data_IF_097448543633
#
_entry.id   IF_097448543633
#
_cell.length_a   1.000
_cell.length_b   1.000
_cell.length_c   1.000
_cell.angle_alpha   90.00
_cell.angle_beta   90.00
_cell.angle_gamma   90.00
#
_symmetry.space_group_name_H-M   'P 1'
#
loop_
_entity.id
_entity.type
_entity.pdbx_description
1 polymer ?
#
# COMPACT_ATOMS: atom_id res chain seq x y z
N UNK A 1 -13.85 0.00 14.42
CA UNK A 1 -12.53 0.74 13.64
C UNK A 1 -11.97 -0.42 12.35
N UNK A 2 -11.10 -1.62 13.61
CA UNK A 2 -10.28 -2.15 12.82
C UNK A 2 -10.84 -3.01 11.23
N UNK A 3 -12.07 -3.42 11.68
CA UNK A 3 -12.49 -3.73 10.41
C UNK A 3 -13.15 -2.98 9.17
N UNK A 4 -13.13 -1.81 9.32
CA UNK A 4 -13.54 -0.85 8.48
C UNK A 4 -11.78 -0.03 7.87
N UNK A 5 -11.10 -0.08 8.42
CA UNK A 5 -9.44 -0.11 8.67
C UNK A 5 -8.76 -1.05 7.58
N UNK A 6 -9.35 -2.39 8.01
CA UNK A 6 -9.28 -3.68 6.93
C UNK A 6 -9.94 -3.34 5.32
N UNK A 7 -10.97 -3.22 5.64
CA UNK A 7 -12.10 -3.22 4.16
C UNK A 7 -11.51 -1.99 3.61
N UNK A 8 -11.01 -0.93 4.16
CA UNK A 8 -10.73 0.48 3.15
C UNK A 8 -9.36 0.02 2.75
N UNK A 9 -8.29 -1.25 3.64
CA UNK A 9 -6.97 -1.58 2.91
C UNK A 9 -6.92 -2.29 1.80
N UNK A 10 -8.22 -3.11 1.90
CA UNK A 10 -8.74 -3.95 0.79
C UNK A 10 -9.23 -3.53 -0.69
N UNK A 11 -9.99 -2.24 -0.57
CA UNK A 11 -10.84 -1.75 -1.30
C UNK A 11 -10.15 -1.04 -2.23
N UNK A 12 -8.91 -0.17 -1.65
CA UNK A 12 -8.08 0.61 -2.28
C UNK A 12 -7.49 0.05 -3.31
N UNK A 13 -6.81 -0.69 -3.36
CA UNK A 13 -6.17 -1.65 -4.51
C UNK A 13 -6.88 -1.98 -5.56
N UNK A 14 -8.09 -2.63 -5.38
CA UNK A 14 -9.12 -3.25 -5.91
C UNK A 14 -9.80 -1.82 -7.28
N UNK A 15 -10.81 -0.68 -5.91
CA UNK A 15 -10.83 0.44 -6.42
C UNK A 15 -9.54 0.96 -7.83
N UNK A 16 -8.62 0.61 -7.68
CA UNK A 16 -7.30 1.28 -8.59
C UNK A 16 -7.32 0.25 -9.73
N UNK A 17 -7.62 -1.14 -9.27
CA UNK A 17 -7.19 -1.73 -10.91
C UNK A 17 -8.86 -2.33 -11.28
N UNK A 18 -9.75 -1.12 -11.05
CA UNK A 18 -10.87 -1.30 -11.47
C UNK A 18 -11.18 -0.49 -12.41
N UNK A 19 -10.76 0.66 -11.91
CA UNK A 19 -10.53 2.12 -12.72
C UNK A 19 -9.42 1.76 -13.99
N UNK A 20 -8.14 0.87 -13.99
CA UNK A 20 -7.68 1.03 -14.88
C UNK A 20 -8.06 -0.03 -16.26
N UNK A 21 -8.99 -1.42 -15.69
CA UNK A 21 -9.91 -2.28 -16.20
C UNK A 21 -11.28 -1.05 -17.19
N UNK A 22 -11.33 -0.53 -16.54
CA UNK A 22 -12.50 0.88 -16.82
C UNK A 22 -11.82 1.10 -18.04
N UNK A 23 -10.97 2.04 -17.64
CA UNK A 23 -10.67 2.88 -18.92
C UNK A 23 -10.08 2.09 -20.13
N UNK A 24 -9.55 0.68 -20.36
CA UNK A 24 -9.24 -0.16 -21.53
C UNK A 24 -10.41 -0.38 -21.90
N UNK A 25 -11.50 -0.14 -21.23
CA UNK A 25 -13.01 -0.65 -21.85
C UNK A 25 -13.93 0.31 -22.51
N UNK A 26 -13.23 1.82 -22.08
CA UNK A 26 -13.79 2.77 -22.91
C UNK A 26 -14.70 3.09 -21.69
N UNK A 27 -14.51 2.93 -20.25
CA UNK A 27 -15.69 3.18 -19.49
C UNK A 27 -15.29 3.82 -18.31
N UNK A 28 -14.18 4.60 -18.65
CA UNK A 28 -13.19 5.38 -17.65
C UNK A 28 -13.59 6.79 -17.87
N UNK A 29 -14.65 7.17 -16.25
CA UNK A 29 -15.29 8.07 -16.08
C UNK A 29 -14.98 9.06 -15.20
N UNK A 30 -15.63 9.59 -14.66
CA UNK A 30 -15.46 10.45 -13.47
C UNK A 30 -14.84 9.69 -12.31
N UNK A 31 -15.09 8.30 -12.04
CA UNK A 31 -14.81 7.77 -11.23
C UNK A 31 -13.08 7.71 -11.66
N UNK A 32 -12.63 6.87 -12.67
CA UNK A 32 -11.15 7.36 -12.85
C UNK A 32 -10.27 8.39 -12.55
N UNK A 33 -10.74 9.39 -12.81
CA UNK A 33 -10.92 11.38 -12.65
C UNK A 33 -10.43 11.17 -11.30
N UNK A 34 -11.55 10.82 -10.11
CA UNK A 34 -11.44 10.89 -8.40
C UNK A 34 -10.28 10.32 -8.47
N UNK A 35 -10.13 9.28 -9.08
CA UNK A 35 -8.91 8.05 -8.13
C UNK A 35 -7.54 8.70 -8.51
N UNK A 36 -7.83 9.13 -9.62
CA UNK A 36 -6.40 10.03 -9.81
C UNK A 36 -6.12 11.47 -9.25
N UNK A 37 -7.38 11.94 -8.87
CA UNK A 37 -7.05 12.92 -8.11
C UNK A 37 -6.48 12.58 -6.40
N UNK A 38 -7.22 12.05 -6.26
CA UNK A 38 -7.01 10.96 -4.58
C UNK A 38 -5.52 10.63 -4.61
N UNK A 39 -4.94 9.89 -5.80
CA UNK A 39 -3.99 9.62 -5.99
C UNK A 39 -2.72 10.57 -5.74
N UNK A 40 -3.26 11.35 -7.01
CA UNK A 40 -2.07 12.79 -6.50
C UNK A 40 -1.71 13.34 -5.33
N UNK A 41 -2.71 13.01 -4.59
CA UNK A 41 -2.29 13.74 -2.74
C UNK A 41 -1.17 13.24 -2.11
N UNK A 42 -0.90 11.81 -2.53
CA UNK A 42 0.08 10.75 -1.60
C UNK A 42 1.25 10.48 -2.37
N UNK A 43 0.77 10.26 -3.97
CA UNK A 43 1.70 10.19 -5.02
C UNK A 43 1.74 11.16 -6.18
N UNK A 44 3.46 11.61 -6.79
CA UNK A 44 3.75 12.14 -7.88
C UNK A 44 3.56 11.67 -8.84
N UNK A 45 3.21 10.76 -8.99
CA UNK A 45 2.34 9.52 -10.82
C UNK A 45 2.94 9.70 -11.43
N UNK A 46 4.65 9.99 -11.45
CA UNK A 46 5.24 10.01 -12.66
C UNK A 46 5.17 9.06 -13.49
N UNK A 47 4.87 9.11 -14.49
CA UNK A 47 4.52 7.75 -15.94
C UNK A 47 5.52 6.63 -15.79
N UNK A 48 6.88 7.01 -16.31
CA UNK A 48 7.99 6.28 -15.94
C UNK A 48 8.19 5.44 -14.59
N UNK A 49 7.43 5.67 -13.33
CA UNK A 49 7.39 4.89 -11.87
C UNK A 49 6.02 4.39 -11.93
N UNK A 50 5.22 4.38 -12.86
CA UNK A 50 4.46 3.75 -12.76
C UNK A 50 3.82 2.88 -13.52
N UNK A 51 2.98 1.19 -13.09
CA UNK A 51 2.76 0.47 -14.08
C UNK A 51 1.74 1.17 -15.17
N UNK A 52 1.44 0.21 -16.43
CA UNK A 52 0.85 0.05 -17.35
C UNK A 52 0.43 -0.77 -18.23
N UNK A 53 -0.98 -1.15 -18.16
CA UNK A 53 -1.73 -2.18 -18.73
C UNK A 53 -2.24 -1.62 -20.00
N UNK A 54 -1.93 -2.43 -21.02
CA UNK A 54 -3.03 -2.25 -22.39
C UNK A 54 -2.94 -0.39 -22.26
N UNK A 55 -1.16 0.52 -22.62
CA UNK A 55 -1.38 1.44 -22.40
C UNK A 55 -1.78 2.80 -21.54
N UNK A 56 -2.80 2.03 -20.81
CA UNK A 56 -3.31 2.76 -19.59
C UNK A 56 -2.64 2.74 -18.24
N UNK A 57 -2.35 4.21 -17.82
CA UNK A 57 -1.36 4.21 -16.48
C UNK A 57 -2.11 4.23 -15.32
N UNK A 58 -1.38 3.61 -14.22
CA UNK A 58 -2.00 3.03 -13.13
C UNK A 58 -2.05 4.42 -12.60
N UNK A 59 -2.93 4.89 -11.64
CA UNK A 59 -3.07 5.81 -10.82
C UNK A 59 -2.60 6.50 -9.77
N UNK A 60 -1.31 5.77 -9.30
CA UNK A 60 -0.26 5.79 -8.41
C UNK A 60 0.97 4.94 -9.14
N UNK A 61 2.44 5.84 -8.75
CA UNK A 61 3.77 4.99 -8.77
C UNK A 61 3.35 3.21 -8.37
N UNK A 62 4.54 2.69 -9.02
CA UNK A 62 4.72 1.36 -8.69
C UNK A 62 5.03 0.99 -7.40
N UNK A 63 6.17 1.84 -6.62
CA UNK A 63 6.26 1.79 -5.53
C UNK A 63 4.85 1.56 -4.52
N UNK A 64 3.93 2.59 -4.77
CA UNK A 64 3.11 3.32 -4.02
C UNK A 64 1.93 1.91 -4.07
N UNK A 65 1.79 1.08 -5.36
CA UNK A 65 1.10 -0.05 -5.97
C UNK A 65 1.61 -0.99 -4.48
N UNK A 66 2.49 -1.26 -4.82
CA UNK A 66 3.60 -2.20 -3.84
C UNK A 66 2.95 -2.06 -2.56
N UNK A 67 3.19 -0.84 -1.78
CA UNK A 67 2.72 -0.53 -0.32
C UNK A 67 1.43 -0.62 -0.11
N UNK A 68 0.22 -0.29 -1.15
CA UNK A 68 -1.34 -1.10 -1.18
C UNK A 68 -1.56 -2.12 -1.16
N UNK A 69 -1.10 -2.85 -2.21
CA UNK A 69 -1.03 -4.50 -1.82
C UNK A 69 -0.78 -4.96 -0.58
N UNK A 70 0.26 -4.68 -0.61
CA UNK A 70 1.26 -5.08 1.11
C UNK A 70 0.44 -5.12 1.90
N UNK A 71 -0.38 -3.45 2.16
CA UNK A 71 -1.34 -2.86 3.35
C UNK A 71 -2.46 -4.22 3.52
N UNK A 72 -3.21 -4.37 2.28
CA UNK A 72 -4.38 -5.33 1.95
C UNK A 72 -3.97 -6.79 2.37
N UNK A 73 -2.72 -7.28 1.82
CA UNK A 73 -2.38 -8.72 2.53
C UNK A 73 -2.20 -8.19 4.19
N UNK A 74 -1.60 -7.13 4.20
CA UNK A 74 -1.42 -7.28 5.86
C UNK A 74 -2.43 -7.26 6.75
N UNK A 75 -3.03 -6.41 6.53
CA UNK A 75 -4.60 -5.85 6.97
C UNK A 75 -5.47 -7.44 7.11
N UNK A 76 -4.89 -8.39 5.84
CA UNK A 76 -5.59 -9.46 5.92
C UNK A 76 -5.52 -10.87 6.97
N UNK A 77 -4.01 -10.33 6.80
CA UNK A 77 -3.29 -11.26 7.97
C UNK A 77 -3.35 -10.95 9.39
N UNK A 78 -3.18 -9.66 9.97
CA UNK A 78 -3.32 -9.21 10.92
C UNK A 78 -4.75 -9.56 11.66
N UNK A 79 -5.85 -9.53 10.70
CA UNK A 79 -7.49 -9.92 10.96
C UNK A 79 -7.71 -11.57 11.08
N UNK A 80 -7.25 -11.74 10.53
CA UNK A 80 -7.00 -13.45 10.31
C UNK A 80 -5.93 -14.35 11.65
N UNK A 81 -4.89 -13.34 11.94
CA UNK A 81 -4.25 -14.18 12.99
C UNK A 81 -4.56 -13.92 14.16
N UNK A 82 -5.67 -13.24 14.42
CA UNK A 82 -5.97 -12.73 15.68
C UNK A 82 -4.27 -12.43 16.42
N UNK A 83 -3.56 -11.68 15.79
CA UNK A 83 -2.52 -10.95 16.09
C UNK A 83 -2.74 -10.15 17.65
N UNK A 84 -4.02 -10.23 18.51
CA UNK A 84 -4.29 -9.43 19.45
C UNK A 84 -3.13 -9.37 21.02
N UNK A 85 -2.38 -10.20 20.58
CA UNK A 85 -1.53 -10.58 21.88
C UNK A 85 -0.16 -10.17 21.58
N UNK A 86 -0.11 -9.04 22.36
CA UNK A 86 1.95 -9.03 22.70
C UNK A 86 2.36 -8.23 21.51
N UNK A 87 2.34 -7.51 20.90
CA UNK A 87 2.73 -6.76 20.32
C UNK A 87 4.03 -5.42 21.24
N UNK A 88 5.01 -5.38 21.69
CA UNK A 88 5.45 -4.11 21.97
C UNK A 88 5.64 -3.21 21.48
N UNK A 89 6.14 -2.22 21.93
CA UNK A 89 6.31 -0.46 21.18
C UNK A 89 7.44 -1.01 20.69
N UNK A 90 8.63 -1.62 20.75
CA UNK A 90 9.82 -1.98 20.47
C UNK A 90 9.87 -3.28 19.11
N UNK A 91 8.44 -4.09 19.15
CA UNK A 91 8.92 -4.77 18.04
C UNK A 91 7.97 -4.26 17.28
N UNK A 92 6.79 -3.67 17.32
CA UNK A 92 6.35 -2.58 16.18
C UNK A 92 7.39 -1.82 15.69
N UNK A 93 8.42 -1.17 16.24
CA UNK A 93 8.85 -0.36 15.49
C UNK A 93 10.14 -1.20 14.83
N UNK A 94 10.73 -2.48 15.51
CA UNK A 94 11.63 -3.26 14.47
C UNK A 94 10.67 -3.50 13.32
N UNK A 95 9.78 -4.26 13.76
CA UNK A 95 9.05 -4.65 12.21
C UNK A 95 9.03 -3.26 11.19
N UNK A 96 8.68 -2.37 11.88
CA UNK A 96 8.52 -1.27 10.76
C UNK A 96 9.48 -0.65 9.91
N UNK A 97 10.93 -0.86 10.97
CA UNK A 97 12.46 -0.33 10.17
C UNK A 97 12.92 -1.68 9.23
N UNK A 98 12.66 -2.79 9.55
CA UNK A 98 13.15 -3.94 9.30
C UNK A 98 12.20 -3.64 7.95
N UNK A 99 10.99 -3.97 7.86
CA UNK A 99 10.10 -3.95 6.20
C UNK A 99 10.20 -2.49 5.35
N UNK A 100 10.64 -1.70 6.56
CA UNK A 100 11.23 -0.31 5.05
C UNK A 100 12.74 -0.73 4.55
N UNK A 101 13.82 -1.19 4.73
CA UNK A 101 14.75 -1.42 4.40
C UNK A 101 14.84 -1.49 3.00
N UNK A 102 13.96 -2.48 1.91
CA UNK A 102 13.96 -2.74 0.92
C UNK A 102 13.12 -1.51 0.13
N UNK A 103 12.43 -0.69 0.57
CA UNK A 103 11.81 0.61 -0.06
C UNK A 103 13.05 1.74 0.42
N UNK A 104 13.82 1.58 1.31
CA UNK A 104 14.91 2.68 1.93
C UNK A 104 16.52 2.07 0.75
N UNK A 105 16.30 0.85 0.28
CA UNK A 105 17.46 0.43 -0.22
C UNK A 105 17.60 0.81 -2.15
N UNK A 106 15.85 0.40 -2.62
CA UNK A 106 15.64 0.93 -3.61
C UNK A 106 15.53 2.05 -3.82
N UNK A 107 15.45 2.95 -3.33
CA UNK A 107 15.11 4.93 -3.18
C UNK A 107 16.75 5.23 -3.19
N UNK A 108 17.52 5.29 -2.39
CA UNK A 108 18.92 4.67 -2.20
C UNK A 108 19.44 4.75 -3.01
N UNK A 109 19.36 3.90 -3.96
CA UNK A 109 20.19 2.83 -5.63
C UNK A 109 19.70 4.05 -6.47
N UNK A 110 18.50 4.87 -6.23
CA UNK A 110 18.18 5.55 -7.47
C UNK A 110 18.62 6.67 -7.30
N UNK A 111 18.79 7.22 -6.04
CA UNK A 111 19.20 8.91 -5.79
C UNK A 111 20.21 9.15 -5.35
N UNK A 112 21.09 7.86 -4.88
CA UNK A 112 22.80 8.28 -4.51
C UNK A 112 23.58 7.76 -5.47
N UNK A 113 22.89 6.65 -6.49
CA UNK A 113 23.55 5.80 -7.49
C UNK A 113 23.57 5.77 -8.34
N UNK A 114 22.18 6.55 -9.11
CA UNK A 114 21.83 6.71 -10.05
C UNK A 114 21.39 5.27 -10.87
N UNK A 115 21.10 4.21 -10.37
CA UNK A 115 20.66 2.97 -10.80
C UNK A 115 19.65 3.02 -10.97
N UNK A 116 19.15 2.07 -12.13
CA UNK A 116 17.94 2.48 -12.91
C UNK A 116 17.18 1.33 -12.23
N UNK A 117 16.40 1.22 -11.34
CA UNK A 117 14.84 0.07 -10.45
C UNK A 117 14.16 0.20 -11.60
N UNK A 118 13.55 -1.31 -11.81
CA UNK A 118 12.62 -1.72 -12.63
C UNK A 118 11.13 -1.28 -11.76
N UNK A 119 9.92 -1.32 -12.36
CA UNK A 119 9.09 -0.72 -11.16
C UNK A 119 8.23 -2.19 -10.74
N UNK A 120 8.64 -3.40 -10.96
CA UNK A 120 8.58 -4.44 -10.31
C UNK A 120 9.26 -4.40 -9.06
N UNK A 121 10.56 -4.12 -9.18
CA UNK A 121 11.50 -3.74 -7.97
C UNK A 121 10.99 -3.22 -6.98
N UNK A 122 10.71 -1.99 -7.51
CA UNK A 122 9.69 -0.98 -6.45
C UNK A 122 8.46 -1.60 -5.67
N UNK A 123 7.75 -1.80 -6.53
CA UNK A 123 6.17 -2.46 -6.29
C UNK A 123 6.79 -4.00 -5.26
N UNK A 124 7.74 -4.74 -5.39
CA UNK A 124 8.22 -5.68 -4.42
C UNK A 124 8.45 -4.92 -3.40
N UNK A 125 9.71 -4.20 -3.53
CA UNK A 125 10.18 -3.11 -2.15
C UNK A 125 9.19 -2.46 -1.08
N UNK A 126 7.80 -2.25 -2.13
CA UNK A 126 6.67 -1.44 -1.09
C UNK A 126 5.90 -2.42 -0.48
N UNK A 127 6.04 -3.80 -0.98
CA UNK A 127 5.35 -4.81 0.04
C UNK A 127 5.20 -5.15 1.20
N UNK A 128 6.40 -5.19 1.88
CA UNK A 128 6.96 -5.44 3.40
C UNK A 128 6.35 -4.30 4.54
N UNK A 129 6.85 -3.03 3.74
CA UNK A 129 6.48 -1.99 4.40
C UNK A 129 5.13 -1.33 4.80
N UNK A 130 4.07 -1.57 3.42
CA UNK A 130 2.92 -1.73 3.60
C UNK A 130 2.13 -2.85 4.36
N UNK A 131 2.25 -3.73 4.48
CA UNK A 131 2.06 -5.09 5.03
C UNK A 131 2.27 -4.73 6.57
N UNK A 132 2.94 -4.51 7.30
CA UNK A 132 3.74 -4.58 8.19
C UNK A 132 2.96 -2.90 9.00
N UNK A 133 2.33 -2.02 8.59
CA UNK A 133 2.10 -0.29 8.53
C UNK A 133 0.69 -1.27 8.79
N UNK A 134 -0.09 -1.69 7.52
CA UNK A 134 -1.51 -2.17 8.00
C UNK A 134 -1.83 -3.42 8.74
N UNK A 135 -1.06 -4.44 9.10
CA UNK A 135 -1.25 -5.54 10.25
C UNK A 135 -0.99 -4.75 11.45
N UNK A 136 -0.17 -3.30 11.66
CA UNK A 136 0.22 -3.00 13.06
C UNK A 136 -0.99 -2.03 13.30
N UNK A 137 -1.49 -1.32 12.63
CA UNK A 137 -2.87 -0.57 12.28
C UNK A 137 -3.50 -1.51 12.91
N UNK A 138 -4.35 -2.77 12.55
CA UNK A 138 -5.32 -3.22 12.58
C UNK A 138 -5.28 -4.05 14.42
N UNK A 139 -3.88 -4.62 14.52
CA UNK A 139 -3.65 -4.73 15.75
C UNK A 139 -4.09 -4.24 16.62
N UNK A 140 -3.26 -2.75 16.76
CA UNK A 140 -3.54 -1.54 17.46
C UNK A 140 -5.35 -1.07 17.79
N UNK A 141 -5.67 -0.98 16.72
CA UNK A 141 -6.88 -0.90 16.21
C UNK A 141 -7.89 -2.43 17.22
N UNK A 142 -7.83 -2.96 16.94
CA UNK A 142 -8.45 -3.95 17.87
C UNK A 142 -8.11 -4.56 19.29
N UNK A 143 -7.18 -3.77 19.53
CA UNK A 143 -6.65 -4.10 21.12
C UNK A 143 -7.11 -3.12 22.41
N UNK A 144 -7.69 -1.55 21.52
CA UNK A 144 -8.44 -0.84 22.47
C UNK A 144 -9.32 -1.24 23.31
N UNK A 145 -9.23 -0.25 24.41
CA UNK A 145 -9.98 -1.08 25.74
C UNK A 145 -11.29 -1.34 25.64
N UNK A 146 -12.19 -2.33 25.48
CA UNK A 146 -13.87 -2.26 25.43
C UNK A 146 -14.21 -1.43 27.00
N UNK A 147 -14.42 0.28 27.03
CA UNK A 147 -15.26 0.52 27.52
C UNK A 147 -15.90 0.14 29.04
N UNK A 148 -14.55 0.60 30.18
CA UNK A 148 -15.21 0.24 31.72
C UNK A 148 -16.08 0.72 32.01
N UNK A 149 -17.32 -0.10 31.95
CA UNK A 149 -18.84 0.27 31.96
C UNK A 149 -18.74 0.10 33.63
#
# INVERSE_FOLDING_TARGET
MARALAAIAVLWPLVQAATVAATIHGSGGALTAMVHIVGSRVCHQRSERSFHTSGVRWPVCARCSGLYFGAACGAWFGFAARMRRWVSRREIAVVLVVASLPTAATWIAEWAFGVPVTNVARALAGLPLGAAIAATVVAVASSSPKSIR
#
